data_IF_453137752177
#
_entry.id   IF_453137752177
#
_cell.length_a   1.000
_cell.length_b   1.000
_cell.length_c   1.000
_cell.angle_alpha   90.00
_cell.angle_beta   90.00
_cell.angle_gamma   90.00
#
_symmetry.space_group_name_H-M   'P 1'
#
loop_
_entity.id
_entity.type
_entity.pdbx_description
1 polymer ?
#
# COMPACT_ATOMS: atom_id res chain seq x y z
N UNK A 1 5.71 -12.18 1.55
CA UNK A 1 6.51 -11.55 1.83
C UNK A 1 7.04 -12.58 2.65
N UNK A 2 7.89 -12.21 3.85
CA UNK A 2 9.17 -13.14 4.53
C UNK A 2 9.04 -13.58 5.71
N UNK A 3 9.05 -14.81 6.27
CA UNK A 3 9.59 -15.31 7.35
C UNK A 3 9.73 -14.06 8.31
N UNK A 4 10.94 -13.32 8.08
CA UNK A 4 11.24 -12.12 8.99
C UNK A 4 10.00 -10.67 9.33
N UNK A 5 9.51 -10.89 8.05
CA UNK A 5 7.78 -9.79 8.76
C UNK A 5 6.99 -10.58 9.45
N UNK A 6 7.09 -11.55 9.60
CA UNK A 6 6.14 -12.15 10.49
C UNK A 6 6.75 -12.45 11.79
N UNK A 7 8.04 -12.45 12.24
CA UNK A 7 8.42 -12.55 13.29
C UNK A 7 8.75 -10.93 13.62
N UNK A 8 8.77 -9.90 12.84
CA UNK A 8 8.92 -8.42 13.78
C UNK A 8 7.43 -7.95 13.61
N UNK A 9 6.15 -8.33 12.88
CA UNK A 9 4.84 -8.06 13.50
C UNK A 9 4.03 -9.20 14.35
N UNK A 10 4.89 -10.28 15.00
CA UNK A 10 4.33 -11.07 15.85
C UNK A 10 5.55 -11.03 16.92
N UNK A 11 5.97 -10.04 17.19
CA UNK A 11 6.97 -9.30 18.17
C UNK A 11 7.93 -10.71 18.68
N UNK A 12 8.15 -11.21 17.95
CA UNK A 12 9.18 -12.50 18.36
C UNK A 12 10.43 -12.08 17.37
N UNK A 13 10.94 -11.08 17.04
CA UNK A 13 11.64 -10.16 16.66
C UNK A 13 11.71 -8.62 17.04
N UNK A 14 12.30 -7.90 18.54
CA UNK A 14 12.12 -7.00 18.87
C UNK A 14 13.07 -5.94 18.88
N UNK A 15 12.81 -4.39 18.28
CA UNK A 15 14.29 -3.76 18.46
C UNK A 15 14.06 -3.15 19.94
N UNK A 16 15.79 -2.45 19.86
CA UNK A 16 15.97 -2.05 21.14
C UNK A 16 16.20 -0.43 20.68
N UNK A 17 15.71 0.39 21.57
CA UNK A 17 16.51 1.94 21.54
C UNK A 17 18.06 2.23 21.10
N UNK A 18 17.95 3.23 21.19
CA UNK A 18 19.72 3.88 21.19
C UNK A 18 20.53 3.38 22.54
N UNK A 19 20.11 3.56 23.76
CA UNK A 19 20.49 2.89 24.94
C UNK A 19 20.15 1.43 24.91
N UNK A 20 19.88 0.40 24.14
CA UNK A 20 20.03 -0.73 24.34
C UNK A 20 18.38 -1.17 25.24
N UNK A 21 17.27 -0.52 25.51
CA UNK A 21 16.61 -0.64 26.20
C UNK A 21 15.29 -1.16 25.32
N UNK A 22 13.97 -2.36 25.49
CA UNK A 22 13.48 -2.37 24.78
C UNK A 22 12.24 -1.25 24.86
N UNK A 23 11.92 -1.56 23.55
CA UNK A 23 10.68 0.04 23.31
C UNK A 23 9.16 -0.73 24.18
N UNK A 24 8.18 0.08 24.54
CA UNK A 24 6.86 -0.10 25.24
C UNK A 24 6.01 -1.14 24.80
N UNK A 25 5.41 -2.24 25.19
CA UNK A 25 4.61 -2.30 24.42
C UNK A 25 3.84 -2.25 23.64
N UNK A 26 3.66 -2.62 21.89
CA UNK A 26 2.38 -2.41 20.93
C UNK A 26 0.79 -2.33 22.16
N UNK A 27 0.35 -0.81 21.49
CA UNK A 27 -1.09 -0.83 21.57
C UNK A 27 -1.90 -1.07 20.54
N UNK A 28 -2.97 -2.18 20.72
CA UNK A 28 -3.96 -1.99 19.40
C UNK A 28 -4.88 -1.07 19.69
N UNK A 29 -4.81 -0.16 18.54
CA UNK A 29 -5.50 1.04 18.22
C UNK A 29 -6.03 0.95 16.68
N UNK A 30 -7.76 1.51 16.40
CA UNK A 30 -8.42 1.60 15.02
C UNK A 30 -7.54 2.68 14.08
N UNK A 31 -7.41 2.18 12.95
CA UNK A 31 -6.76 2.74 12.02
C UNK A 31 -7.24 4.51 11.84
N UNK A 32 -8.70 4.90 11.90
CA UNK A 32 -9.53 6.16 12.26
C UNK A 32 -8.77 7.12 13.43
N UNK A 33 -7.31 6.25 14.34
CA UNK A 33 -6.36 7.36 14.77
C UNK A 33 -5.47 7.82 14.14
N UNK A 34 -5.36 7.01 13.16
CA UNK A 34 -3.92 7.21 12.18
C UNK A 34 -4.17 7.69 10.79
N UNK A 35 -5.81 7.69 10.30
CA UNK A 35 -5.88 7.74 8.96
C UNK A 35 -7.89 8.82 9.03
N UNK A 36 -8.07 9.19 7.96
CA UNK A 36 -9.39 10.24 7.87
C UNK A 36 -9.91 10.25 6.61
N UNK A 37 -11.35 10.01 6.73
CA UNK A 37 -11.79 10.19 5.10
C UNK A 37 -11.05 11.83 4.96
N UNK A 38 -10.24 12.17 3.72
CA UNK A 38 -10.51 13.62 3.12
C UNK A 38 -11.65 14.21 3.05
N UNK A 39 -11.81 15.63 2.74
CA UNK A 39 -13.04 16.36 1.97
C UNK A 39 -13.17 15.84 0.20
N UNK A 40 -14.00 15.57 0.34
CA UNK A 40 -14.68 14.97 -0.96
C UNK A 40 -14.69 16.30 -2.08
N UNK A 41 -13.72 16.36 -2.83
CA UNK A 41 -13.82 17.25 -3.73
C UNK A 41 -13.46 16.41 -5.31
N UNK A 42 -15.00 16.54 -5.51
CA UNK A 42 -16.04 16.16 -6.63
C UNK A 42 -14.86 16.95 -7.73
N UNK A 43 -14.84 16.26 -9.30
CA UNK A 43 -14.38 16.88 -10.01
C UNK A 43 -15.55 17.10 -11.07
N UNK A 44 -15.72 17.93 -12.10
CA UNK A 44 -16.30 18.58 -12.22
C UNK A 44 -16.02 18.25 -14.09
N UNK A 45 -14.71 18.21 -14.50
CA UNK A 45 -14.14 17.57 -15.54
C UNK A 45 -13.60 16.66 -15.34
N UNK A 46 -13.73 15.70 -16.25
CA UNK A 46 -12.91 13.95 -15.71
C UNK A 46 -12.21 14.23 -17.03
N UNK A 47 -10.97 14.32 -16.87
CA UNK A 47 -9.57 13.81 -17.62
C UNK A 47 -9.25 12.52 -17.25
N UNK A 48 -9.45 11.71 -19.00
CA UNK A 48 -9.65 10.11 -18.63
C UNK A 48 -8.17 9.84 -18.40
N UNK A 49 -7.38 10.66 -18.87
CA UNK A 49 -5.74 10.69 -18.83
C UNK A 49 -5.62 10.63 -17.33
N UNK A 50 -6.20 11.33 -16.06
CA UNK A 50 -5.76 11.14 -14.82
C UNK A 50 -6.83 10.58 -14.15
N UNK A 51 -7.17 9.29 -14.29
CA UNK A 51 -7.94 8.31 -13.82
C UNK A 51 -7.08 7.29 -13.17
N UNK A 52 -6.55 7.40 -11.82
CA UNK A 52 -5.80 6.44 -10.89
C UNK A 52 -6.85 4.80 -10.94
N UNK A 53 -5.79 4.15 -11.14
CA UNK A 53 -6.34 2.55 -10.74
C UNK A 53 -5.75 2.06 -9.51
N UNK A 54 -5.71 1.12 -8.44
CA UNK A 54 -5.30 0.42 -7.75
C UNK A 54 -4.93 -1.26 -8.13
N UNK A 55 -3.49 -1.45 -8.48
CA UNK A 55 -3.64 -2.82 -8.82
C UNK A 55 -3.40 -4.25 -7.42
N UNK A 56 -4.24 -4.91 -8.38
CA UNK A 56 -4.33 -6.61 -6.92
C UNK A 56 -2.53 -6.79 -6.88
N UNK A 57 -2.67 -7.70 -5.61
CA UNK A 57 -1.42 -8.06 -4.96
C UNK A 57 0.09 -6.82 -4.71
N UNK A 58 -0.58 -5.58 -4.29
CA UNK A 58 0.57 -5.39 -3.55
C UNK A 58 1.17 -4.55 -4.72
N UNK A 59 0.54 -4.44 -5.97
CA UNK A 59 1.51 -3.15 -6.82
C UNK A 59 1.55 -2.01 -7.06
N UNK A 60 0.57 -1.38 -6.05
CA UNK A 60 0.65 -0.09 -5.76
C UNK A 60 -0.42 0.63 -6.70
N UNK A 61 -0.44 1.82 -6.81
CA UNK A 61 -0.96 2.98 -7.50
C UNK A 61 -0.40 2.84 -9.25
N UNK A 62 -1.38 3.35 -9.86
CA UNK A 62 -0.85 3.37 -11.62
C UNK A 62 -2.33 4.55 -12.10
N UNK A 63 -1.65 5.04 -13.24
CA UNK A 63 -2.83 5.63 -14.25
C UNK A 63 -3.11 4.09 -14.80
N UNK A 64 -4.97 4.63 -14.98
CA UNK A 64 -5.75 3.92 -15.83
C UNK A 64 -5.34 3.47 -17.34
N UNK A 65 -4.61 2.34 -17.63
CA UNK A 65 -4.47 2.34 -18.81
C UNK A 65 -5.29 2.27 -20.17
N UNK A 66 -6.68 1.68 -19.39
CA UNK A 66 -8.09 1.46 -20.12
C UNK A 66 -9.18 2.52 -20.41
N UNK A 67 -8.68 3.27 -20.53
CA UNK A 67 -9.09 5.53 -20.75
C UNK A 67 -10.27 4.95 -21.75
N UNK A 68 -9.75 4.09 -23.89
CA UNK A 68 -10.28 4.48 -24.43
C UNK A 68 -12.02 3.72 -24.72
N UNK A 69 -12.04 2.67 -23.64
CA UNK A 69 -13.10 1.68 -23.27
C UNK A 69 -13.96 2.08 -22.07
N UNK A 70 -13.50 3.24 -20.96
CA UNK A 70 -14.45 3.45 -20.16
C UNK A 70 -15.70 4.53 -20.52
N UNK A 71 -16.32 4.07 -20.05
CA UNK A 71 -17.61 4.59 -20.20
C UNK A 71 -17.58 5.35 -18.65
N UNK A 72 -17.68 6.61 -19.03
CA UNK A 72 -17.76 8.13 -17.54
C UNK A 72 -19.38 7.65 -16.71
N UNK A 73 -20.31 7.50 -17.77
CA UNK A 73 -21.70 6.88 -17.28
C UNK A 73 -21.86 7.88 -15.99
N UNK A 74 -22.67 7.83 -14.87
CA UNK A 74 -23.00 8.47 -13.84
C UNK A 74 -22.22 8.41 -12.33
N UNK A 75 -20.82 7.71 -12.95
CA UNK A 75 -19.76 7.39 -11.99
C UNK A 75 -19.31 9.01 -11.33
N UNK A 76 -19.02 9.27 -9.91
CA UNK A 76 -18.72 10.37 -9.89
C UNK A 76 -17.09 10.21 -9.06
N UNK A 77 -16.61 11.05 -10.03
CA UNK A 77 -14.54 11.09 -9.48
C UNK A 77 -14.32 12.31 -8.84
N UNK A 78 -13.22 12.03 -7.80
CA UNK A 78 -13.12 12.84 -6.84
C UNK A 78 -11.33 13.50 -7.16
N UNK A 79 -11.04 14.19 -6.79
CA UNK A 79 -9.49 14.51 -7.02
C UNK A 79 -9.05 13.93 -5.88
N UNK A 80 -7.78 13.41 -5.70
CA UNK A 80 -6.73 12.99 -5.06
C UNK A 80 -6.04 13.51 -4.69
N UNK A 81 -5.06 13.45 -3.49
CA UNK A 81 -3.30 13.82 -3.59
C UNK A 81 -2.91 13.15 -2.89
N UNK A 82 -1.28 13.21 -3.23
CA UNK A 82 -0.54 12.73 -3.19
C UNK A 82 0.18 12.35 -1.78
N UNK A 83 0.41 11.38 -1.15
CA UNK A 83 0.74 10.86 0.22
C UNK A 83 -0.67 10.08 0.92
N UNK A 84 -1.75 10.61 0.23
CA UNK A 84 -2.95 9.46 0.55
C UNK A 84 -3.13 8.47 0.39
N UNK A 85 -3.52 7.37 1.44
CA UNK A 85 -3.95 6.04 1.17
C UNK A 85 -4.63 6.12 0.93
N UNK A 86 -4.95 4.97 -0.74
CA UNK A 86 -6.08 4.81 -1.37
C UNK A 86 -6.01 3.10 -1.89
N UNK A 87 -7.17 2.32 -2.15
CA UNK A 87 -7.69 1.13 -2.14
C UNK A 87 -8.76 1.11 -2.88
N UNK A 88 -8.99 0.11 -3.60
CA UNK A 88 -10.33 -0.66 -4.05
C UNK A 88 -11.00 -1.02 -3.54
N UNK A 89 -12.47 -0.61 -3.02
CA UNK A 89 -13.03 -1.35 -1.96
C UNK A 89 -13.52 -2.70 -2.17
N UNK A 90 -13.88 -3.08 -3.85
CA UNK A 90 -14.00 -4.72 -3.93
C UNK A 90 -13.05 -5.48 -3.67
N UNK A 91 -11.34 -4.92 -3.46
CA UNK A 91 -10.41 -5.73 -4.05
C UNK A 91 -9.54 -5.22 -2.89
N UNK A 92 -9.17 -4.24 -1.97
CA UNK A 92 -8.66 -4.63 -1.14
C UNK A 92 -8.04 -5.55 -0.19
N UNK A 93 -8.99 -7.22 0.10
CA UNK A 93 -8.34 -8.26 0.39
C UNK A 93 -7.98 -8.88 -0.12
N UNK A 94 -7.41 -8.41 -1.64
CA UNK A 94 -6.64 -8.98 -2.78
C UNK A 94 -5.68 -8.06 -3.02
N UNK A 95 -5.15 -7.33 -1.66
CA UNK A 95 -3.58 -6.18 -2.17
C UNK A 95 -3.75 -5.03 -2.76
N UNK A 96 -5.12 -4.56 -3.30
CA UNK A 96 -5.73 -3.61 -4.20
C UNK A 96 -5.60 -2.15 -3.27
N UNK A 97 -3.92 -2.07 -3.03
CA UNK A 97 -3.89 -0.53 -1.81
C UNK A 97 -2.37 -0.21 -2.29
N UNK A 98 -2.69 1.39 -1.73
CA UNK A 98 -1.02 1.70 -1.98
C UNK A 98 -1.13 3.55 -1.49
N UNK A 99 0.13 4.39 -1.27
CA UNK A 99 0.09 5.51 -1.35
C UNK A 99 0.21 6.35 -2.70
N UNK A 100 -1.21 7.56 -2.97
CA UNK A 100 -0.53 7.87 -4.06
C UNK A 100 0.91 8.51 -4.34
N UNK A 101 1.72 8.26 -4.80
CA UNK A 101 2.84 9.24 -5.29
C UNK A 101 2.63 10.60 -5.98
N UNK A 102 3.97 11.34 -5.89
CA UNK A 102 3.96 12.70 -6.00
C UNK A 102 3.43 13.06 -7.81
N UNK A 103 3.88 12.25 -8.63
CA UNK A 103 3.79 12.44 -9.74
C UNK A 103 1.97 11.97 -10.45
N UNK A 104 1.24 11.61 -9.26
CA UNK A 104 -0.45 11.15 -9.61
C UNK A 104 -1.06 12.82 -8.15
N UNK A 105 -0.58 13.40 -8.46
CA UNK A 105 -1.16 14.68 -7.40
C UNK A 105 -2.27 15.18 -8.20
N UNK A 106 -3.31 15.67 -7.56
CA UNK A 106 -4.60 15.99 -8.51
C UNK A 106 -5.27 15.14 -9.14
N UNK A 107 -4.63 13.81 -9.29
CA UNK A 107 -5.28 12.46 -10.27
C UNK A 107 -6.94 12.12 -9.62
N UNK A 108 -7.71 11.47 -10.56
CA UNK A 108 -8.95 11.62 -10.04
C UNK A 108 -9.58 9.83 -9.82
N UNK A 109 -10.02 9.16 -8.98
CA UNK A 109 -10.50 8.44 -8.78
C UNK A 109 -12.01 7.95 -8.72
N UNK A 110 -12.35 6.97 -8.92
CA UNK A 110 -14.21 6.72 -8.77
C UNK A 110 -14.00 6.81 -7.24
N UNK A 111 -15.54 6.56 -6.54
CA UNK A 111 -15.79 6.33 -5.33
C UNK A 111 -15.99 4.73 -4.69
N UNK A 112 -15.48 3.67 -5.64
CA UNK A 112 -15.02 2.93 -5.46
C UNK A 112 -13.74 2.47 -5.50
N UNK A 113 -12.74 3.60 -5.56
CA UNK A 113 -11.40 3.96 -5.17
C UNK A 113 -11.16 4.70 -4.79
N UNK A 114 -11.28 4.92 -3.09
CA UNK A 114 -11.36 6.26 -2.90
C UNK A 114 -10.22 6.60 -1.72
N UNK A 115 -10.01 7.17 -1.55
CA UNK A 115 -8.45 7.76 -0.83
C UNK A 115 -8.89 8.21 1.39
N UNK A 116 -8.00 8.03 1.89
CA UNK A 116 -7.97 8.81 3.42
C UNK A 116 -6.58 9.35 3.84
N UNK A 117 -6.43 10.01 4.00
CA UNK A 117 -5.31 11.29 4.48
C UNK A 117 -4.85 10.45 5.69
N UNK A 118 -3.40 10.25 6.07
CA UNK A 118 -2.71 9.89 7.12
C UNK A 118 -2.06 10.87 7.80
N UNK A 119 -2.39 10.79 8.88
CA UNK A 119 -1.52 11.57 10.09
C UNK A 119 -0.21 10.86 10.35
N UNK A 120 0.81 11.52 9.49
CA UNK A 120 2.19 11.21 8.96
C UNK A 120 2.84 11.74 11.34
N UNK A 121 2.28 12.70 11.71
CA UNK A 121 2.86 12.33 13.01
C UNK A 121 2.56 11.43 14.12
N UNK A 122 1.52 10.53 13.64
CA UNK A 122 1.24 9.38 14.47
C UNK A 122 1.77 8.19 13.79
N UNK A 123 1.84 7.98 12.82
CA UNK A 123 2.16 6.49 11.90
C UNK A 123 3.32 7.03 10.77
N UNK A 124 4.09 6.39 11.23
CA UNK A 124 5.21 5.91 9.64
C UNK A 124 4.58 5.12 8.34
N UNK A 125 4.22 5.73 7.32
CA UNK A 125 3.64 5.69 6.16
C UNK A 125 4.18 3.91 5.42
N UNK A 126 5.68 3.80 5.79
CA UNK A 126 5.99 2.76 5.26
C UNK A 126 5.69 1.44 6.43
N UNK A 127 6.17 2.39 7.56
CA UNK A 127 5.27 0.86 8.82
C UNK A 127 3.90 0.67 8.31
N UNK A 128 2.97 1.52 8.19
CA UNK A 128 1.87 1.09 7.64
C UNK A 128 1.18 0.09 6.47
N UNK A 129 2.20 0.54 5.34
CA UNK A 129 2.32 -0.58 4.31
C UNK A 129 2.90 -1.67 4.87
N UNK A 130 3.64 -1.74 5.47
CA UNK A 130 4.38 -3.24 5.57
C UNK A 130 3.22 -3.40 6.58
N UNK A 131 2.46 -2.98 7.63
CA UNK A 131 1.61 -4.04 8.13
C UNK A 131 0.72 -4.28 7.57
N UNK A 132 -0.07 -3.61 6.99
CA UNK A 132 -1.06 -3.77 5.93
C UNK A 132 -0.70 -4.83 4.90
N UNK A 133 0.49 -5.08 4.27
CA UNK A 133 0.59 -5.66 3.08
C UNK A 133 0.78 -7.17 3.43
N UNK A 134 1.00 -7.62 5.13
CA UNK A 134 1.26 -8.73 5.58
C UNK A 134 -0.17 -9.72 4.15
N UNK A 135 0.14 -11.07 3.75
CA UNK A 135 -0.79 -11.40 3.72
C UNK A 135 -2.06 -12.08 4.28
N UNK A 136 -1.98 -12.57 5.51
CA UNK A 136 -2.79 -13.19 6.57
C UNK A 136 -3.12 -11.87 7.09
N UNK A 137 -2.77 -10.94 6.82
CA UNK A 137 -4.22 -9.71 7.56
C UNK A 137 -4.87 -9.24 6.18
N UNK A 138 -4.08 -8.96 5.13
CA UNK A 138 -5.46 -8.14 4.14
C UNK A 138 -6.64 -9.11 3.69
N UNK A 139 -6.17 -10.48 3.50
CA UNK A 139 -7.00 -11.53 3.14
C UNK A 139 -7.91 -11.66 4.28
N UNK A 140 -8.04 -11.53 5.64
CA UNK A 140 -8.90 -11.27 6.32
C UNK A 140 -9.85 -10.29 6.77
N UNK A 141 -9.39 -9.17 5.44
CA UNK A 141 -10.21 -7.98 5.25
C UNK A 141 -11.61 -8.65 4.86
N UNK A 142 -11.40 -9.78 4.01
CA UNK A 142 -12.33 -9.72 3.23
C UNK A 142 -13.62 -10.18 4.43
N UNK A 143 -13.55 -10.74 5.56
CA UNK A 143 -14.56 -11.18 6.32
C UNK A 143 -15.34 -9.81 7.04
N UNK A 144 -14.72 -8.55 6.38
CA UNK A 144 -15.23 -7.26 6.88
C UNK A 144 -16.11 -7.05 5.52
N UNK A 145 -16.01 -7.36 4.44
CA UNK A 145 -16.55 -6.95 3.58
C UNK A 145 -18.27 -7.17 3.40
N UNK A 146 -18.67 -6.25 3.01
CA UNK A 146 -20.43 -6.16 2.92
C UNK A 146 -21.15 -6.15 1.68
N UNK A 147 -22.16 -6.76 1.16
CA UNK A 147 -22.56 -6.78 -0.36
C UNK A 147 -22.90 -8.20 -0.78
N UNK A 148 -24.36 -8.45 -1.18
CA UNK A 148 -24.83 -9.66 -1.56
C UNK A 148 -23.87 -9.91 -3.05
N UNK A 149 -23.69 -9.00 -3.91
CA UNK A 149 -23.25 -9.49 -5.36
C UNK A 149 -21.72 -8.95 -5.53
N UNK A 150 -20.98 -8.32 -4.64
CA UNK A 150 -19.98 -7.13 -4.69
C UNK A 150 -19.60 -7.14 -3.69
N UNK A 151 -18.68 -7.77 -3.32
CA UNK A 151 -18.05 -7.33 -1.64
C UNK A 151 -17.30 -6.14 -1.59
N UNK A 152 -17.44 -5.63 -0.41
CA UNK A 152 -16.80 -3.95 -0.32
C UNK A 152 -16.19 -3.80 0.96
N UNK A 153 -15.26 -3.59 1.04
CA UNK A 153 -15.12 -2.86 2.29
C UNK A 153 -14.71 -0.81 2.52
N UNK A 154 -16.47 -0.30 2.86
CA UNK A 154 -16.03 1.07 3.27
C UNK A 154 -14.97 1.45 4.42
N UNK A 155 -15.09 3.16 3.79
CA UNK A 155 -13.79 3.70 4.29
C UNK A 155 -14.43 3.54 5.92
N UNK A 156 -15.53 3.35 6.46
CA UNK A 156 -15.78 4.03 7.72
C UNK A 156 -15.69 2.06 8.45
N UNK A 157 -15.43 1.05 7.64
CA UNK A 157 -15.54 -0.64 7.87
C UNK A 157 -13.87 -0.21 8.14
N UNK A 158 -13.09 0.31 6.85
CA UNK A 158 -11.85 -0.30 7.56
C UNK A 158 -11.09 0.84 8.51
N UNK A 159 -11.64 2.37 8.49
CA UNK A 159 -10.99 2.35 9.62
C UNK A 159 -11.46 2.35 11.18
N UNK A 160 -12.32 1.14 11.24
CA UNK A 160 -12.30 0.65 12.45
C UNK A 160 -11.94 -0.61 12.78
N UNK A 161 -11.00 -0.69 11.77
CA UNK A 161 -10.27 -2.01 11.75
C UNK A 161 -8.97 -1.73 12.60
N UNK A 162 -8.44 -2.81 13.72
CA UNK A 162 -7.52 -2.45 14.76
C UNK A 162 -6.39 -3.08 14.10
N UNK A 163 -5.14 -2.14 14.84
CA UNK A 163 -3.89 -2.50 14.26
C UNK A 163 -2.84 -2.59 15.54
N UNK A 164 -2.26 -3.14 15.65
CA UNK A 164 -0.83 -2.72 16.66
C UNK A 164 0.44 -1.73 16.32
N UNK A 165 -0.18 -0.61 17.06
CA UNK A 165 1.08 0.81 17.54
C UNK A 165 1.89 0.17 17.77
N UNK A 166 3.42 0.52 17.22
CA UNK A 166 4.70 0.57 18.14
C UNK A 166 4.90 2.17 18.26
N UNK A 167 5.77 2.77 19.18
CA UNK A 167 6.25 3.85 19.35
C UNK A 167 6.49 4.72 17.95
N UNK A 168 6.46 5.92 17.88
CA UNK A 168 6.86 6.43 16.29
C UNK A 168 8.32 5.47 15.65
N UNK A 169 8.47 5.93 17.24
CA UNK A 169 10.16 5.79 16.93
C UNK A 169 11.06 4.11 16.84
N UNK A 170 9.93 3.42 16.70
CA UNK A 170 10.06 1.88 16.57
C UNK A 170 9.15 1.81 15.45
N UNK A 171 8.20 2.71 14.90
CA UNK A 171 7.75 1.97 13.89
C UNK A 171 8.58 2.69 12.59
N UNK A 172 9.37 3.55 12.88
CA UNK A 172 10.71 4.34 12.31
C UNK A 172 11.99 2.97 11.86
N UNK A 173 12.29 2.42 13.24
CA UNK A 173 13.28 1.02 13.05
C UNK A 173 12.82 0.67 11.93
N UNK A 174 11.72 -0.26 12.38
CA UNK A 174 11.25 -1.15 11.81
C UNK A 174 11.02 -1.44 10.20
N UNK A 175 10.13 0.28 9.81
CA UNK A 175 10.20 0.57 8.71
C UNK A 175 11.64 1.08 7.78
N UNK A 176 12.54 1.14 8.38
CA UNK A 176 13.67 1.34 7.68
C UNK A 176 14.54 0.22 7.18
N UNK A 177 14.35 -0.70 8.61
CA UNK A 177 14.87 -1.86 8.70
C UNK A 177 14.43 -2.79 7.34
N UNK A 178 12.97 -2.72 6.92
CA UNK A 178 12.55 -3.44 5.86
C UNK A 178 12.62 -2.81 4.85
N UNK A 179 12.79 -1.54 4.47
CA UNK A 179 13.06 -1.20 3.49
C UNK A 179 14.39 -1.54 3.10
N UNK A 180 15.17 -1.49 4.12
CA UNK A 180 16.95 -1.37 3.90
C UNK A 180 17.07 -3.25 2.93
N UNK A 181 15.79 -4.08 3.54
CA UNK A 181 15.99 -5.50 2.87
C UNK A 181 15.35 -5.42 0.96
N UNK A 182 14.27 -4.73 1.28
CA UNK A 182 13.82 -4.63 0.03
C UNK A 182 14.71 -3.84 -1.16
N UNK A 183 15.26 -2.87 -1.19
CA UNK A 183 16.00 -2.51 -1.51
C UNK A 183 17.43 -3.18 -1.65
N UNK A 184 17.78 -4.27 -0.94
CA UNK A 184 18.94 -5.41 -1.51
C UNK A 184 18.19 -6.50 -2.02
N UNK A 185 17.00 -6.65 -1.63
CA UNK A 185 16.07 -7.92 -2.80
C UNK A 185 16.74 -6.87 -4.38
N UNK A 186 16.18 -6.04 -4.36
CA UNK A 186 15.84 -5.09 -5.80
C UNK A 186 17.49 -4.60 -6.05
N UNK A 187 18.13 -4.85 -5.95
CA UNK A 187 19.71 -4.53 -6.13
C UNK A 187 20.19 -5.97 -7.04
N UNK A 188 19.83 -7.11 -5.72
CA UNK A 188 20.41 -8.54 -6.07
C UNK A 188 19.36 -8.98 -7.43
N UNK A 189 18.56 -8.32 -7.70
CA UNK A 189 17.65 -9.22 -9.03
C UNK A 189 17.59 -8.47 -10.09
N UNK A 190 18.42 -7.22 -10.12
CA UNK A 190 18.96 -6.01 -11.27
C UNK A 190 20.17 -6.71 -11.49
N UNK A 191 21.05 -7.11 -10.39
CA UNK A 191 22.20 -7.98 -11.02
C UNK A 191 22.07 -9.23 -11.48
N UNK A 192 20.85 -10.06 -10.83
CA UNK A 192 20.82 -11.23 -11.69
C UNK A 192 20.22 -11.42 -13.24
N UNK A 193 19.47 -10.01 -13.57
CA UNK A 193 19.07 -9.70 -14.62
C UNK A 193 20.24 -9.50 -15.68
N UNK A 194 21.28 -8.45 -15.29
CA UNK A 194 22.10 -8.25 -16.16
C UNK A 194 22.84 -9.46 -16.48
N UNK A 195 23.29 -10.62 -15.43
CA UNK A 195 24.15 -11.67 -15.72
C UNK A 195 23.27 -13.09 -17.10
N UNK A 196 22.23 -12.68 -16.41
CA UNK A 196 21.24 -13.76 -17.38
C UNK A 196 21.48 -13.12 -19.03
N UNK A 197 21.44 -11.65 -19.05
CA UNK A 197 21.45 -11.11 -20.47
C UNK A 197 22.54 -11.11 -21.13
N UNK A 198 23.37 -11.20 -20.03
CA UNK A 198 25.06 -11.47 -20.69
C UNK A 198 25.34 -12.88 -21.03
N UNK A 199 25.15 -13.58 -20.06
CA UNK A 199 24.78 -15.10 -20.85
C UNK A 199 24.28 -15.37 -21.63
N UNK A 200 22.84 -14.62 -21.77
CA UNK A 200 22.43 -15.09 -23.40
C UNK A 200 23.12 -14.14 -24.35
N UNK A 201 23.96 -12.99 -23.90
CA UNK A 201 24.42 -13.02 -25.40
C UNK A 201 26.15 -13.34 -25.63
N UNK A 202 27.05 -13.86 -24.66
CA UNK A 202 27.89 -14.81 -25.38
C UNK A 202 27.11 -16.66 -25.48
N UNK A 203 26.20 -17.12 -25.28
CA UNK A 203 25.69 -18.13 -25.95
C UNK A 203 25.16 -17.98 -27.04
N UNK A 204 24.51 -16.95 -27.86
CA UNK A 204 24.47 -16.39 -28.80
C UNK A 204 25.44 -15.87 -29.91
N UNK A 205 26.60 -15.63 -29.09
CA UNK A 205 27.90 -14.70 -30.39
C UNK A 205 29.02 -15.72 -29.97
N UNK A 206 29.03 -16.39 -29.25
CA UNK A 206 30.60 -17.13 -29.09
C UNK A 206 30.26 -18.96 -29.42
N UNK A 207 29.43 -19.46 -29.56
CA UNK A 207 28.37 -20.48 -30.24
C UNK A 207 28.28 -20.82 -31.61
N UNK A 208 28.70 -19.99 -32.61
CA UNK A 208 28.83 -19.92 -34.28
C UNK A 208 29.42 -21.02 -34.79
#
# INVERSE_FOLDING_TARGET
>A
MNTLSKKLFSGQLKFKDEFGNNFPEWESKELSEVMSVPEKIKSRNIDKSRLLTVKLHLKGVSQNDNTNTLSLGATNYFIRKKGQFIYGKQNLFNGAFGIIPDEFDGFLSSGDVPALDINHSKINTAYLLYFLGRADFYKRLEDLATGSGSKRIHETTLLGVKIDFPTIEEQYKIANFLLSIDGKIEIETNILQKLERQKTYFLANLFI
#
